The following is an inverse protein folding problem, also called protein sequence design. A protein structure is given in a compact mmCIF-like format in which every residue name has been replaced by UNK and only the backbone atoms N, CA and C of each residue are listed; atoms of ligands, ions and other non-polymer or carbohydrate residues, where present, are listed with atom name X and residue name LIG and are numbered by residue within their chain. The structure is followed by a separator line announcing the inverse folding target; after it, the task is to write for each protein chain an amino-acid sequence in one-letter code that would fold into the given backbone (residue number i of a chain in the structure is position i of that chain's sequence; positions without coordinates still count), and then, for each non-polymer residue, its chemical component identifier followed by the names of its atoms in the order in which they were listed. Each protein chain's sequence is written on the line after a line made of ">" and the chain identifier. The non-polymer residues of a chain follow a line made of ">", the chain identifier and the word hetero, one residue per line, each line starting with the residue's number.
data_IF_904860489759
#
_entry.id   IF_904860489759
#
_cell.length_a   1.000
_cell.length_b   1.000
_cell.length_c   1.000
_cell.angle_alpha   90.00
_cell.angle_beta   90.00
_cell.angle_gamma   90.00
#
_symmetry.space_group_name_H-M   'P 1'
#
loop_
_entity.id
_entity.type
_entity.pdbx_description
1 polymer ?
#
# COMPACT_ATOMS: atom_id res chain seq x y z
N UNK A 1 -3.85 -20.60 1.15
CA UNK A 1 -3.63 -20.03 2.02
C UNK A 1 -5.24 -19.45 2.68
N UNK A 2 -6.19 -19.01 1.66
CA UNK A 2 -7.60 -18.67 2.23
C UNK A 2 -7.71 -18.32 3.23
N UNK A 3 -7.22 -17.17 3.99
CA UNK A 3 -7.17 -16.02 4.64
C UNK A 3 -8.62 -15.81 5.08
N UNK A 4 -9.24 -15.56 5.97
CA UNK A 4 -10.12 -14.65 6.46
C UNK A 4 -10.50 -13.12 6.67
N UNK A 5 -9.14 -12.72 6.64
CA UNK A 5 -8.58 -10.79 6.60
C UNK A 5 -7.52 -11.06 5.79
N UNK A 6 -7.40 -10.23 5.59
CA UNK A 6 -6.09 -9.09 5.08
C UNK A 6 -5.50 -8.35 5.81
N UNK A 7 -4.43 -8.23 6.37
CA UNK A 7 -3.86 -7.38 7.09
C UNK A 7 -2.71 -6.70 6.68
N UNK A 8 -2.36 -5.75 6.10
CA UNK A 8 -1.34 -5.05 5.65
C UNK A 8 -0.32 -4.07 6.43
N UNK A 9 0.61 -4.01 6.36
CA UNK A 9 1.73 -3.26 7.20
C UNK A 9 2.70 -2.37 5.80
N UNK A 10 1.66 -1.00 6.01
CA UNK A 10 1.64 -0.11 4.74
C UNK A 10 2.83 0.90 4.88
N UNK A 11 3.95 0.52 4.45
CA UNK A 11 4.84 1.27 4.70
C UNK A 11 5.69 1.58 2.86
N UNK A 12 5.59 3.08 3.01
CA UNK A 12 5.83 4.00 1.94
C UNK A 12 7.40 4.09 1.91
N UNK A 13 8.36 3.45 2.40
CA UNK A 13 10.01 4.17 2.24
C UNK A 13 10.17 3.35 1.21
N UNK A 14 9.69 2.16 0.06
CA UNK A 14 10.19 2.00 -0.89
C UNK A 14 9.80 2.89 -1.86
N UNK A 15 9.62 4.21 -1.20
CA UNK A 15 9.17 5.41 -2.54
C UNK A 15 10.76 5.65 -3.03
N UNK A 16 10.57 5.43 -4.22
CA UNK A 16 12.16 6.06 -4.91
C UNK A 16 13.21 7.48 -4.22
N UNK A 17 12.50 8.52 -3.83
CA UNK A 17 12.65 9.75 -3.13
C UNK A 17 12.68 9.37 -1.48
N UNK A 18 12.82 8.17 -1.02
CA UNK A 18 12.69 8.38 0.43
C UNK A 18 14.05 7.79 0.74
N UNK A 19 14.37 9.02 1.70
CA UNK A 19 15.16 9.06 2.64
C UNK A 19 16.49 7.45 3.66
N UNK A 20 15.40 6.50 3.33
CA UNK A 20 15.76 5.22 4.29
C UNK A 20 15.88 4.17 3.51
N UNK A 21 14.16 4.17 2.54
CA UNK A 21 14.15 2.55 1.72
C UNK A 21 15.49 2.65 0.54
N UNK A 22 16.00 3.58 -0.34
CA UNK A 22 16.47 3.40 -0.70
C UNK A 22 16.03 1.92 -2.66
N UNK A 23 14.77 2.06 -2.57
CA UNK A 23 14.41 1.08 -3.63
C UNK A 23 13.58 2.40 -4.27
N UNK A 24 13.24 2.06 -5.67
CA UNK A 24 12.66 3.11 -6.92
C UNK A 24 11.19 2.81 -7.32
N UNK A 25 10.24 2.64 -6.42
CA UNK A 25 9.24 2.48 -6.68
C UNK A 25 8.17 3.69 -6.17
N UNK A 26 7.57 3.90 -7.67
CA UNK A 26 6.43 5.14 -7.95
C UNK A 26 5.29 5.33 -7.83
N UNK A 27 4.70 6.43 -7.94
CA UNK A 27 3.39 6.38 -6.86
C UNK A 27 2.31 5.41 -7.84
N UNK A 28 2.42 5.40 -9.18
CA UNK A 28 1.38 4.31 -9.92
C UNK A 28 2.12 2.74 -9.76
N UNK A 29 3.34 2.76 -8.81
CA UNK A 29 3.50 1.29 -8.07
C UNK A 29 2.47 1.05 -6.84
N UNK A 30 2.96 1.78 -6.20
CA UNK A 30 1.58 1.86 -5.00
C UNK A 30 0.24 1.81 -5.39
N UNK A 31 -0.53 2.50 -6.43
CA UNK A 31 -1.10 2.44 -6.87
C UNK A 31 -1.60 0.98 -7.51
N UNK A 32 -0.51 -0.02 -7.92
CA UNK A 32 -1.08 -0.78 -8.61
C UNK A 32 -0.87 -1.69 -7.21
N UNK A 33 -0.34 -1.86 -6.07
CA UNK A 33 -0.46 -2.69 -4.64
C UNK A 33 -1.68 -2.35 -4.20
N UNK A 34 -2.41 -1.28 -4.42
CA UNK A 34 -3.76 -1.10 -3.71
C UNK A 34 -4.71 -1.75 -4.10
N UNK A 35 -4.74 -1.78 -5.42
CA UNK A 35 -5.36 -2.74 -6.68
C UNK A 35 -5.39 -3.97 -6.97
N UNK A 36 -4.08 -4.50 -6.49
CA UNK A 36 -3.52 -6.08 -6.58
C UNK A 36 -4.25 -6.18 -4.91
N UNK A 37 -4.09 -5.65 -4.03
CA UNK A 37 -4.22 -6.20 -2.62
C UNK A 37 -5.91 -6.12 -2.41
N UNK A 38 -6.88 -5.49 -2.94
CA UNK A 38 -8.58 -5.32 -3.46
C UNK A 38 -8.38 -6.75 -3.78
N UNK A 39 -8.23 -6.89 -5.16
CA UNK A 39 -8.62 -7.82 -6.08
C UNK A 39 -8.00 -9.15 -4.90
N UNK A 40 -7.00 -9.25 -4.73
CA UNK A 40 -6.25 -10.52 -3.53
C UNK A 40 -7.66 -10.53 -2.52
N UNK A 41 -7.81 -9.45 -1.92
CA UNK A 41 -8.98 -9.27 -0.47
C UNK A 41 -10.60 -9.42 -1.09
N UNK A 42 -11.09 -9.46 -2.10
CA UNK A 42 -12.24 -9.93 -2.65
C UNK A 42 -12.60 -11.63 -2.78
N UNK A 43 -11.17 -11.91 -3.94
CA UNK A 43 -11.26 -13.42 -3.93
C UNK A 43 -11.26 -14.06 -2.99
N UNK A 44 -10.46 -13.50 -1.82
CA UNK A 44 -9.52 -14.89 -0.97
C UNK A 44 -10.63 -14.43 0.66
N UNK A 45 -10.52 -12.94 1.09
CA UNK A 45 -11.39 -12.93 2.09
C UNK A 45 -12.75 -12.13 2.17
N UNK A 46 -13.40 -12.25 1.10
CA UNK A 46 -14.83 -11.55 0.93
C UNK A 46 -14.57 -10.37 1.07
N UNK A 47 -13.65 -9.30 0.81
CA UNK A 47 -13.26 -8.28 0.62
C UNK A 47 -12.86 -7.16 1.71
N UNK A 48 -12.67 -8.66 2.62
CA UNK A 48 -11.77 -7.69 4.27
C UNK A 48 -10.43 -7.45 4.37
N UNK A 49 -10.16 -6.26 3.96
CA UNK A 49 -8.92 -5.92 3.96
C UNK A 49 -8.66 -4.64 5.14
N UNK A 50 -7.36 -4.86 6.40
CA UNK A 50 -7.51 -3.31 7.12
C UNK A 50 -5.83 -3.40 6.77
N UNK A 51 -5.28 -2.02 6.73
CA UNK A 51 -4.07 -1.15 6.62
C UNK A 51 -3.37 -0.30 7.14
N UNK A 52 -2.78 -0.65 7.95
CA UNK A 52 -2.06 0.29 9.48
C UNK A 52 -0.33 1.01 8.29
N UNK A 53 -0.58 2.33 8.55
CA UNK A 53 0.17 2.85 8.08
C UNK A 53 1.47 2.56 9.07
N UNK A 54 2.56 2.50 8.32
CA UNK A 54 3.93 2.32 8.97
C UNK A 54 5.21 3.17 8.52
N UNK A 55 6.24 3.05 8.16
CA UNK A 55 7.26 3.80 7.83
C UNK A 55 6.66 4.36 6.26
N UNK A 56 8.03 5.62 5.76
CA UNK A 56 7.56 6.21 4.87
C UNK A 56 8.29 7.66 5.59
N UNK A 57 9.42 8.34 5.13
CA UNK A 57 10.33 9.21 5.35
C UNK A 57 10.52 10.16 4.46
N UNK A 58 10.06 10.68 3.85
CA UNK A 58 9.51 11.70 2.28
C UNK A 58 8.13 12.02 2.81
N UNK A 59 8.26 13.48 3.93
CA UNK A 59 7.38 13.72 4.56
C UNK A 59 6.38 14.61 3.00
N UNK A 60 6.97 14.97 2.39
CA UNK A 60 6.18 16.06 1.14
C UNK A 60 5.57 15.06 0.32
N UNK A 61 6.07 13.53 0.25
CA UNK A 61 5.35 12.30 -0.53
C UNK A 61 4.54 11.17 0.43
N UNK A 62 4.64 11.68 1.80
CA UNK A 62 3.47 10.84 2.18
C UNK A 62 2.26 10.48 1.99
N UNK A 63 1.79 11.96 1.87
CA UNK A 63 0.30 11.78 1.89
C UNK A 63 -0.44 11.70 0.53
N UNK A 64 0.38 11.93 -0.64
CA UNK A 64 0.41 11.29 -1.88
C UNK A 64 0.47 10.06 -2.24
N UNK A 65 1.40 9.60 -1.75
CA UNK A 65 1.91 7.83 -1.83
C UNK A 65 0.43 7.42 -1.41
N UNK A 66 0.20 7.68 0.62
CA UNK A 66 -1.28 6.89 0.91
C UNK A 66 -2.16 7.16 0.20
N UNK A 67 -2.95 8.51 -0.42
CA UNK A 67 -3.58 8.84 -1.27
C UNK A 67 -3.74 7.81 -2.62
N UNK A 68 -2.53 7.29 -3.34
CA UNK A 68 -2.51 6.77 -4.25
C UNK A 68 -2.79 5.02 -4.38
N UNK A 69 -2.29 5.12 -3.02
CA UNK A 69 -2.34 3.56 -2.31
C UNK A 69 -3.91 3.46 -2.08
N UNK A 70 -4.42 4.11 -1.66
CA UNK A 70 -5.68 3.81 -1.11
C UNK A 70 -7.00 3.83 -1.59
N UNK A 71 -6.95 4.69 -2.74
CA UNK A 71 -7.59 5.15 -4.14
C UNK A 71 -8.56 4.03 -4.46
N UNK A 72 -7.90 3.11 -4.31
CA UNK A 72 -8.69 1.49 -4.72
C UNK A 72 -8.96 1.04 -3.84
N UNK A 73 -8.69 0.94 -2.50
CA UNK A 73 -9.43 0.75 -1.72
C UNK A 73 -10.77 0.65 -0.90
N UNK A 74 -11.14 2.27 -1.33
CA UNK A 74 -12.50 2.40 -0.86
C UNK A 74 -13.50 1.91 -2.25
#
# INVERSE_FOLDING_TARGET
>A
FGPDLLIVSAGFDAWRDDPLGGMRVTEAGFASWGERLRASAERLCAGRVVSLLEGGYDLDALPRLVCSYSSYML
#
